data_IF_028731423673
#
_entry.id   IF_028731423673
#
_cell.length_a   1.000
_cell.length_b   1.000
_cell.length_c   1.000
_cell.angle_alpha   90.00
_cell.angle_beta   90.00
_cell.angle_gamma   90.00
#
_symmetry.space_group_name_H-M   'P 1'
#
loop_
_entity.id
_entity.type
_entity.pdbx_description
1 polymer ?
#
# COMPACT_ATOMS: atom_id res chain seq x y z
N UNK A 1 -0.20 19.52 6.19
CA UNK A 1 0.03 18.93 4.93
C UNK A 1 -0.29 18.80 3.94
N UNK A 2 0.99 18.76 2.95
CA UNK A 2 0.52 18.98 1.54
C UNK A 2 0.89 17.78 0.68
N UNK A 3 0.11 17.04 -0.01
CA UNK A 3 0.21 15.74 -0.97
C UNK A 3 1.06 16.09 -2.10
N UNK A 4 1.74 15.85 -2.50
CA UNK A 4 2.69 15.90 -3.64
C UNK A 4 3.07 14.81 -4.53
N UNK A 5 2.62 14.48 -5.52
CA UNK A 5 3.18 13.47 -6.34
C UNK A 5 3.92 13.90 -7.22
N UNK A 6 4.97 12.61 -7.19
CA UNK A 6 6.27 12.79 -8.06
C UNK A 6 6.89 11.48 -9.12
N UNK A 7 6.62 11.96 -10.06
CA UNK A 7 6.82 10.52 -10.28
C UNK A 7 9.07 10.77 -10.98
N UNK A 8 9.71 9.72 -10.78
CA UNK A 8 10.97 9.85 -10.72
C UNK A 8 11.41 8.14 -11.74
N UNK A 9 12.41 8.46 -12.43
CA UNK A 9 13.25 7.47 -12.89
C UNK A 9 13.93 6.24 -11.96
N UNK A 10 13.63 5.66 -11.20
CA UNK A 10 14.79 4.90 -10.42
C UNK A 10 15.85 4.15 -11.03
N UNK A 11 15.91 4.31 -12.48
CA UNK A 11 17.20 3.74 -12.90
C UNK A 11 18.06 4.99 -13.59
N UNK A 12 17.73 6.14 -13.38
CA UNK A 12 18.57 7.49 -13.69
C UNK A 12 19.35 7.64 -12.35
N UNK A 13 20.60 8.62 -12.44
CA UNK A 13 21.29 9.35 -11.72
C UNK A 13 20.51 10.26 -10.70
N UNK A 14 20.05 10.67 -11.61
CA UNK A 14 19.14 11.71 -10.88
C UNK A 14 17.73 11.27 -9.70
N UNK A 15 17.21 10.62 -10.84
CA UNK A 15 16.18 9.53 -10.00
C UNK A 15 16.44 8.86 -8.29
N UNK A 16 17.82 8.08 -8.80
CA UNK A 16 17.99 7.44 -7.51
C UNK A 16 18.83 8.58 -6.24
N UNK A 17 19.04 9.45 -6.43
CA UNK A 17 19.29 10.40 -5.46
C UNK A 17 18.22 11.50 -4.88
N UNK A 18 17.08 11.27 -5.35
CA UNK A 18 15.56 12.11 -5.12
C UNK A 18 15.28 10.89 -4.39
N UNK A 19 15.62 9.78 -4.85
CA UNK A 19 14.97 8.74 -3.96
C UNK A 19 15.52 8.71 -2.89
N UNK A 20 16.16 8.85 -2.49
CA UNK A 20 17.63 7.81 -1.33
C UNK A 20 17.36 8.95 -0.37
N UNK A 21 17.18 10.78 -0.89
CA UNK A 21 17.00 11.90 -0.01
C UNK A 21 15.37 11.78 0.40
N UNK A 22 14.61 11.38 0.07
CA UNK A 22 13.19 11.18 0.59
C UNK A 22 13.05 10.13 1.41
N UNK A 23 13.78 8.76 1.21
CA UNK A 23 14.02 8.14 2.17
C UNK A 23 14.22 8.35 3.25
N UNK A 24 16.05 9.19 3.48
CA UNK A 24 16.26 9.27 4.62
C UNK A 24 15.18 10.38 5.34
N UNK A 25 14.76 11.04 4.74
CA UNK A 25 13.85 12.38 4.95
C UNK A 25 12.69 11.84 5.95
N UNK A 26 12.32 10.46 5.30
CA UNK A 26 11.06 9.63 5.88
C UNK A 26 11.13 8.91 7.22
N UNK A 27 12.36 8.61 7.23
CA UNK A 27 12.48 7.44 8.36
C UNK A 27 12.97 8.72 9.50
N UNK A 28 13.37 9.65 9.80
CA UNK A 28 13.59 10.40 10.39
C UNK A 28 12.52 11.26 11.11
N UNK A 29 11.30 11.12 10.55
CA UNK A 29 10.37 12.11 11.47
C UNK A 29 10.35 13.48 10.86
N UNK A 30 11.26 13.71 9.97
CA UNK A 30 11.98 15.10 9.46
C UNK A 30 10.94 15.89 8.10
N UNK A 31 9.51 15.33 8.68
CA UNK A 31 8.48 16.68 7.72
C UNK A 31 7.89 15.87 6.40
N UNK A 32 8.48 14.97 5.72
CA UNK A 32 8.28 14.03 5.10
C UNK A 32 7.81 12.83 4.84
N UNK A 33 6.62 12.49 4.39
CA UNK A 33 5.66 11.08 4.46
C UNK A 33 5.71 10.61 3.09
N UNK A 34 6.60 9.23 3.27
CA UNK A 34 6.41 8.47 1.81
C UNK A 34 4.53 7.57 1.99
N UNK A 35 3.60 8.02 1.47
CA UNK A 35 2.26 7.28 1.37
C UNK A 35 2.33 6.38 0.50
N UNK A 36 2.03 5.20 0.89
CA UNK A 36 2.42 3.88 0.37
C UNK A 36 0.71 3.66 -0.35
N UNK A 37 -0.05 4.10 -1.55
CA UNK A 37 -1.10 3.47 -1.59
C UNK A 37 -1.20 1.69 -2.48
N UNK A 38 -2.29 1.43 -2.09
CA UNK A 38 -2.41 0.05 -2.51
C UNK A 38 -2.27 0.18 -4.04
N UNK A 39 -1.62 -1.52 -4.71
CA UNK A 39 -1.45 -1.57 -5.84
C UNK A 39 -3.27 -1.73 -6.62
N UNK A 40 -3.30 -1.59 -7.72
CA UNK A 40 -4.78 -1.36 -8.58
C UNK A 40 -5.35 -3.14 -8.05
N UNK A 41 -4.87 -4.50 -7.94
CA UNK A 41 -5.46 -5.55 -7.40
C UNK A 41 -6.21 -5.42 -5.63
N UNK A 42 -5.17 -4.62 -5.26
CA UNK A 42 -5.45 -4.46 -3.71
C UNK A 42 -6.91 -3.29 -3.61
N UNK A 43 -6.69 -2.01 -4.35
CA UNK A 43 -7.58 -1.36 -4.35
C UNK A 43 -9.29 -1.70 -5.17
N UNK A 44 -8.73 -2.99 -6.08
CA UNK A 44 -9.70 -3.80 -6.65
C UNK A 44 -11.13 -4.73 -5.51
N UNK A 45 -9.32 -5.09 -4.78
CA UNK A 45 -10.53 -6.03 -3.35
C UNK A 45 -10.95 -5.04 -2.42
N UNK A 46 -10.73 -3.92 -2.24
CA UNK A 46 -11.36 -3.13 -1.43
C UNK A 46 -12.61 -2.90 -1.64
N UNK A 47 -12.48 -2.71 -3.02
CA UNK A 47 -14.21 -1.65 -3.36
C UNK A 47 -14.93 -3.13 -3.85
N UNK A 48 -14.44 -4.27 -4.04
CA UNK A 48 -15.18 -5.41 -4.15
C UNK A 48 -15.80 -5.81 -2.71
N UNK A 49 -15.17 -5.80 -1.40
CA UNK A 49 -15.52 -5.90 -0.21
C UNK A 49 -16.43 -4.92 0.10
N UNK A 50 -16.56 -3.95 -0.31
CA UNK A 50 -17.38 -2.47 -0.15
C UNK A 50 -18.67 -2.54 -0.82
N UNK A 51 -18.84 -3.18 -2.19
CA UNK A 51 -19.58 -3.58 -2.51
C UNK A 51 -20.44 -5.22 -2.58
N UNK A 52 -19.63 -5.63 -0.87
CA UNK A 52 -20.68 -7.17 -0.62
C UNK A 52 -19.69 -8.58 -1.59
N UNK A 53 -19.39 -7.75 -2.12
CA UNK A 53 -18.44 -8.91 -3.79
C UNK A 53 -17.62 -9.60 -2.96
N UNK A 54 -17.68 -11.61 -2.59
CA UNK A 54 -15.82 -11.98 -2.62
C UNK A 54 -15.86 -12.25 -1.28
N UNK A 55 -17.25 -11.36 -0.22
CA UNK A 55 -16.56 -11.43 1.30
C UNK A 55 -16.93 -13.07 1.64
N UNK A 56 -16.45 -13.50 2.82
CA UNK A 56 -16.50 -14.43 3.18
C UNK A 56 -16.97 -14.50 4.81
N UNK A 57 -17.98 -15.04 5.53
CA UNK A 57 -18.19 -15.09 6.36
C UNK A 57 -17.99 -16.16 7.28
N UNK A 58 -17.01 -15.97 8.94
CA UNK A 58 -16.99 -17.36 9.20
C UNK A 58 -17.65 -17.00 10.51
N UNK A 59 -17.85 -18.33 11.15
CA UNK A 59 -18.44 -18.20 12.67
C UNK A 59 -17.68 -17.99 13.62
N UNK A 60 -15.91 -18.45 13.50
CA UNK A 60 -15.12 -18.63 14.44
C UNK A 60 -13.89 -18.82 14.27
N UNK A 61 -12.65 -18.57 14.59
CA UNK A 61 -11.53 -18.82 14.23
C UNK A 61 -10.76 -20.66 13.62
N UNK A 62 -11.53 -21.60 14.30
CA UNK A 62 -11.64 -22.85 13.50
C UNK A 62 -12.01 -22.60 12.07
N UNK A 63 -13.62 -22.29 11.91
CA UNK A 63 -13.93 -21.97 10.49
C UNK A 63 -13.03 -21.00 9.45
N UNK A 64 -12.71 -20.26 10.06
CA UNK A 64 -11.74 -19.28 9.27
C UNK A 64 -10.50 -19.54 8.87
N UNK A 65 -10.39 -20.67 9.65
CA UNK A 65 -8.63 -21.12 8.87
C UNK A 65 -8.52 -22.75 8.02
N UNK A 66 -9.91 -23.41 8.41
CA UNK A 66 -10.80 -24.46 7.47
C UNK A 66 -11.00 -23.57 5.62
N UNK A 67 -11.32 -22.46 6.06
CA UNK A 67 -11.80 -21.60 4.61
C UNK A 67 -10.69 -21.36 3.84
N UNK A 68 -9.62 -21.12 4.09
CA UNK A 68 -8.37 -20.35 4.22
C UNK A 68 -7.42 -21.67 3.16
N UNK A 69 -7.82 -22.60 3.94
CA UNK A 69 -7.15 -23.92 3.56
C UNK A 69 -8.17 -24.96 2.65
N UNK A 70 -8.69 -24.69 2.15
CA UNK A 70 -9.55 -24.96 0.88
C UNK A 70 -9.80 -24.21 -0.28
#
# INVERSE_FOLDING_TARGET
>A
MTTITLKINERSKMGKIILDLIKLSSTEKKGVEVLRFPNKETFQAIENVEKGIGLIHTKNHEDLMTKLNS
#
